data_IF_251915443644
#
_entry.id   IF_251915443644
#
_cell.length_a   1.000
_cell.length_b   1.000
_cell.length_c   1.000
_cell.angle_alpha   90.00
_cell.angle_beta   90.00
_cell.angle_gamma   90.00
#
_symmetry.space_group_name_H-M   'P 1'
#
loop_
_entity.id
_entity.type
_entity.pdbx_description
1 polymer ?
#
# COMPACT_ATOMS: atom_id res chain seq x y z
N UNK A 1 25.55 -76.15 -3.68
CA UNK A 1 24.99 -74.81 -2.91
C UNK A 1 26.12 -74.50 -2.21
N UNK A 2 26.82 -73.23 -2.44
CA UNK A 2 27.68 -72.97 -1.34
C UNK A 2 27.01 -71.46 -0.68
N UNK A 3 27.20 -71.24 0.53
CA UNK A 3 26.73 -70.68 1.05
C UNK A 3 27.92 -69.49 1.31
N UNK A 4 27.13 -68.71 1.03
CA UNK A 4 28.17 -67.35 1.47
C UNK A 4 28.32 -67.07 2.68
N UNK A 5 29.53 -66.71 3.17
CA UNK A 5 29.66 -66.54 4.97
C UNK A 5 29.01 -65.05 5.19
N UNK A 6 28.47 -65.29 6.26
CA UNK A 6 27.67 -63.78 6.69
C UNK A 6 29.14 -62.61 7.31
N UNK A 7 28.75 -61.16 7.08
CA UNK A 7 30.24 -60.49 7.09
C UNK A 7 30.67 -60.30 8.98
N UNK A 8 31.56 -60.24 8.75
CA UNK A 8 32.43 -59.94 10.00
C UNK A 8 31.93 -58.69 10.90
N UNK A 9 31.91 -59.31 12.37
CA UNK A 9 31.67 -57.33 13.18
C UNK A 9 32.29 -56.62 12.77
N UNK A 10 33.58 -56.42 12.09
CA UNK A 10 34.52 -55.54 11.97
C UNK A 10 34.50 -54.76 10.80
N UNK A 11 33.37 -55.47 9.39
CA UNK A 11 32.91 -55.49 8.24
C UNK A 11 31.70 -54.01 8.35
N UNK A 12 30.84 -54.21 9.64
CA UNK A 12 30.02 -53.59 10.24
C UNK A 12 30.77 -51.98 11.04
N UNK A 13 31.32 -51.94 11.86
CA UNK A 13 32.05 -50.75 11.88
C UNK A 13 33.14 -50.27 11.18
N UNK A 14 33.18 -50.20 10.06
CA UNK A 14 33.69 -49.65 8.81
C UNK A 14 32.61 -48.52 7.75
N UNK A 15 31.20 -49.03 7.87
CA UNK A 15 29.87 -48.93 7.15
C UNK A 15 29.55 -47.47 7.94
N UNK A 16 29.39 -47.29 9.43
CA UNK A 16 29.14 -46.65 10.24
C UNK A 16 29.61 -44.99 10.12
N UNK A 17 30.99 -44.82 9.52
CA UNK A 17 31.50 -43.47 9.84
C UNK A 17 31.96 -42.16 8.38
N UNK A 18 30.52 -42.28 7.54
CA UNK A 18 30.41 -41.29 6.54
C UNK A 18 29.03 -40.68 6.66
N UNK A 19 28.44 -40.57 7.64
CA UNK A 19 27.36 -40.01 7.41
C UNK A 19 27.33 -38.51 8.14
N UNK A 20 27.94 -37.56 7.58
CA UNK A 20 28.29 -36.25 8.18
C UNK A 20 26.80 -35.89 7.72
N UNK A 21 26.13 -35.62 8.68
CA UNK A 21 24.68 -34.86 8.03
C UNK A 21 25.45 -33.23 8.42
N UNK A 22 25.58 -32.78 7.47
CA UNK A 22 25.60 -31.49 7.46
C UNK A 22 25.11 -30.46 8.09
N UNK A 23 24.29 -30.53 9.07
CA UNK A 23 23.41 -29.70 9.74
C UNK A 23 23.18 -28.42 8.79
N UNK A 24 22.10 -28.04 8.42
CA UNK A 24 21.63 -27.28 7.54
C UNK A 24 22.18 -26.06 8.51
N UNK A 25 23.34 -25.07 8.09
CA UNK A 25 23.36 -23.74 9.04
C UNK A 25 22.42 -22.78 9.20
N UNK A 26 21.99 -23.23 10.42
CA UNK A 26 21.33 -22.16 10.61
C UNK A 26 21.46 -20.42 10.84
N UNK A 27 20.71 -19.92 9.79
CA UNK A 27 21.14 -18.51 9.29
C UNK A 27 20.06 -18.04 10.51
N UNK A 28 21.19 -17.29 11.18
CA UNK A 28 20.69 -16.27 12.48
C UNK A 28 19.71 -15.77 11.97
N UNK A 29 18.53 -15.58 12.40
CA UNK A 29 17.51 -14.76 11.64
C UNK A 29 17.79 -13.74 12.35
N UNK A 30 18.00 -13.05 11.48
CA UNK A 30 18.46 -11.19 11.55
C UNK A 30 17.21 -10.51 12.43
N UNK A 31 17.08 -10.79 13.82
CA UNK A 31 16.37 -9.65 14.47
C UNK A 31 15.64 -8.70 13.86
N UNK A 32 14.49 -8.11 14.06
CA UNK A 32 14.07 -6.93 13.66
C UNK A 32 14.71 -6.07 14.32
N UNK A 33 15.32 -5.29 13.89
CA UNK A 33 15.92 -3.77 14.52
C UNK A 33 14.24 -2.88 15.84
N UNK A 34 14.74 -2.42 16.49
CA UNK A 34 13.83 -1.90 17.43
C UNK A 34 14.31 -0.13 16.73
N UNK A 35 15.16 0.21 16.33
CA UNK A 35 15.48 1.57 15.90
C UNK A 35 15.40 1.66 14.65
N UNK A 36 14.53 2.90 13.75
CA UNK A 36 14.52 2.85 12.73
C UNK A 36 16.01 3.26 12.03
N UNK A 37 16.21 3.38 10.89
CA UNK A 37 17.16 2.96 9.50
C UNK A 37 17.85 4.58 9.19
N UNK A 38 16.93 5.26 9.36
CA UNK A 38 17.32 6.89 9.21
C UNK A 38 16.99 7.61 10.68
N UNK A 39 18.24 8.74 10.48
CA UNK A 39 17.87 9.75 12.07
C UNK A 39 16.52 10.42 12.09
N UNK A 40 16.44 10.63 13.34
CA UNK A 40 15.21 11.77 13.86
C UNK A 40 15.19 12.82 13.39
N UNK A 41 16.15 13.64 12.65
CA UNK A 41 16.27 14.72 12.30
C UNK A 41 15.76 15.42 11.12
N UNK A 42 14.56 14.23 10.32
CA UNK A 42 14.12 14.79 9.23
C UNK A 42 12.70 15.43 9.81
N UNK A 43 12.51 16.38 8.98
CA UNK A 43 11.29 17.46 9.03
C UNK A 43 9.67 16.64 9.34
N UNK A 44 9.08 16.83 10.33
CA UNK A 44 7.81 15.82 10.35
C UNK A 44 6.89 15.90 9.16
N UNK A 45 6.24 15.56 8.69
CA UNK A 45 5.20 15.41 7.34
C UNK A 45 3.94 15.07 8.18
N UNK A 46 3.26 15.23 7.23
CA UNK A 46 1.60 15.50 7.33
C UNK A 46 1.03 14.65 6.26
N UNK A 47 0.43 13.56 6.97
CA UNK A 47 -0.60 12.97 5.68
C UNK A 47 -2.11 13.00 5.96
N UNK A 48 -2.77 13.54 5.62
CA UNK A 48 -4.67 13.65 5.29
C UNK A 48 -5.05 12.09 4.53
N UNK A 49 -5.99 11.48 4.93
CA UNK A 49 -6.59 10.72 4.30
C UNK A 49 -8.20 11.22 4.52
N UNK A 50 -8.69 11.44 3.16
CA UNK A 50 -9.87 11.61 2.56
C UNK A 50 -10.59 10.44 3.20
N UNK A 51 -11.98 10.93 3.51
CA UNK A 51 -13.14 10.23 3.85
C UNK A 51 -14.35 10.48 3.32
N UNK A 52 -15.67 9.73 2.79
CA UNK A 52 -16.38 10.08 2.74
C UNK A 52 -17.51 8.63 2.61
N UNK A 53 -18.77 8.90 3.27
CA UNK A 53 -19.83 8.04 3.19
C UNK A 53 -19.74 6.50 2.25
N UNK A 54 -19.10 5.40 2.52
CA UNK A 54 -19.07 4.37 1.66
C UNK A 54 -17.80 4.11 1.23
N UNK A 55 -16.71 4.63 2.04
CA UNK A 55 -15.34 4.43 1.76
C UNK A 55 -14.85 2.66 2.03
N UNK A 56 -13.78 2.44 1.43
CA UNK A 56 -13.18 1.11 1.85
C UNK A 56 -12.33 1.10 2.87
N UNK A 57 -12.57 -0.01 4.04
CA UNK A 57 -11.56 0.23 5.15
C UNK A 57 -10.26 -0.10 5.02
N UNK A 58 -10.28 -1.20 4.35
CA UNK A 58 -8.40 -1.29 4.28
C UNK A 58 -7.77 -0.08 3.26
N UNK A 59 -8.38 0.26 2.44
CA UNK A 59 -8.04 1.30 1.50
C UNK A 59 -7.52 2.65 2.05
N UNK A 60 -8.55 2.49 3.21
CA UNK A 60 -8.09 3.58 4.76
C UNK A 60 -6.92 3.40 5.30
N UNK A 61 -7.17 2.59 6.18
CA UNK A 61 -6.74 1.72 7.29
C UNK A 61 -5.27 0.92 6.98
N UNK A 62 -5.28 0.59 5.79
CA UNK A 62 -4.00 -0.30 4.97
C UNK A 62 -3.12 0.87 5.50
N UNK A 63 -2.68 1.56 4.26
CA UNK A 63 -1.77 2.88 3.99
C UNK A 63 -1.50 3.52 5.54
N UNK A 64 -2.36 3.64 6.05
CA UNK A 64 -2.26 4.50 7.53
C UNK A 64 -1.59 3.78 8.38
N UNK A 65 -1.72 2.47 8.60
CA UNK A 65 -1.07 1.56 9.40
C UNK A 65 0.88 1.79 8.81
N UNK A 66 0.92 1.49 7.94
CA UNK A 66 1.88 1.78 7.38
C UNK A 66 2.64 3.23 7.95
N UNK A 67 2.20 4.09 7.50
CA UNK A 67 3.07 5.34 7.75
C UNK A 67 3.03 5.80 9.52
N UNK A 68 2.02 5.26 9.99
CA UNK A 68 1.47 4.87 11.92
C UNK A 68 3.44 4.43 12.25
N UNK A 69 3.48 3.84 10.93
CA UNK A 69 5.05 2.47 12.31
C UNK A 69 5.80 3.88 12.29
N UNK A 70 5.70 4.79 11.16
CA UNK A 70 6.87 5.92 11.01
C UNK A 70 6.95 6.95 12.74
N UNK A 71 6.01 6.40 13.39
CA UNK A 71 5.72 7.33 14.77
C UNK A 71 6.21 8.84 14.74
N UNK A 72 7.42 9.03 15.15
CA UNK A 72 7.40 10.63 15.33
C UNK A 72 7.99 11.50 13.73
N UNK A 73 8.30 10.77 12.74
CA UNK A 73 7.71 11.08 11.56
C UNK A 73 7.06 12.23 10.28
N UNK A 74 5.62 11.23 10.60
CA UNK A 74 4.83 11.00 10.06
C UNK A 74 3.46 11.57 11.01
N UNK A 75 2.39 12.82 11.18
CA UNK A 75 1.37 13.37 11.73
C UNK A 75 0.40 12.95 10.54
N UNK A 76 -0.45 11.74 10.82
CA UNK A 76 -1.84 10.93 10.05
C UNK A 76 -3.12 11.89 10.84
N UNK A 77 -3.80 12.56 9.77
CA UNK A 77 -5.55 12.45 9.97
C UNK A 77 -6.19 12.24 9.18
N UNK A 78 -7.55 12.27 9.52
CA UNK A 78 -8.70 11.96 9.00
C UNK A 78 -9.26 13.05 8.72
N UNK A 79 -9.96 13.19 7.04
CA UNK A 79 -10.15 14.37 6.75
C UNK A 79 -11.40 14.29 5.22
N UNK A 80 -12.55 14.79 6.09
CA UNK A 80 -13.88 14.78 5.21
C UNK A 80 -14.24 16.07 4.93
N UNK A 81 -15.90 15.97 4.26
CA UNK A 81 -16.39 17.42 4.22
C UNK A 81 -17.05 18.13 5.21
N UNK A 82 -16.89 17.40 6.17
CA UNK A 82 -16.86 17.94 7.98
C UNK A 82 -16.62 17.06 8.90
N UNK A 83 -15.60 17.51 10.03
CA UNK A 83 -15.39 16.65 11.17
C UNK A 83 -16.28 16.25 11.96
N UNK A 84 -16.02 14.42 12.17
CA UNK A 84 -17.09 13.46 13.11
C UNK A 84 -17.20 12.18 12.02
N UNK A 85 -18.18 11.56 12.45
CA UNK A 85 -18.29 9.89 12.22
C UNK A 85 -19.12 10.18 10.54
N UNK A 86 -17.92 9.32 9.35
CA UNK A 86 -18.08 8.82 8.51
C UNK A 86 -18.18 7.46 8.19
N UNK A 87 -19.33 6.97 7.73
CA UNK A 87 -19.55 5.84 7.10
C UNK A 87 -18.50 4.77 6.35
N UNK A 88 -18.31 3.52 6.49
CA UNK A 88 -17.64 2.59 5.48
C UNK A 88 -18.83 2.01 4.72
N UNK A 89 -18.32 1.03 3.84
CA UNK A 89 -19.23 0.59 2.81
C UNK A 89 -20.01 -0.41 3.61
N UNK A 90 -19.27 -0.93 4.94
CA UNK A 90 -20.07 -2.28 5.29
C UNK A 90 -20.46 -1.66 7.10
N UNK A 91 -20.14 -0.13 6.96
CA UNK A 91 -21.10 0.03 8.15
C UNK A 91 -20.34 0.62 9.26
N UNK A 92 -18.95 0.16 9.69
CA UNK A 92 -18.06 0.86 11.08
C UNK A 92 -17.64 2.12 10.19
N UNK A 93 -17.69 3.08 11.37
CA UNK A 93 -17.50 4.54 10.72
C UNK A 93 -15.82 4.65 11.66
N UNK A 94 -15.37 5.32 10.71
CA UNK A 94 -13.95 6.17 10.88
C UNK A 94 -14.45 7.56 11.47
N UNK A 95 -14.00 8.34 12.28
CA UNK A 95 -13.71 9.77 13.30
C UNK A 95 -12.98 10.69 12.15
N UNK A 96 -13.62 11.36 11.17
CA UNK A 96 -12.93 12.89 10.69
C UNK A 96 -12.49 13.92 11.60
N UNK A 97 -11.14 14.42 11.92
CA UNK A 97 -10.70 15.11 12.27
C UNK A 97 -11.09 16.40 12.36
N UNK A 98 -10.70 16.49 11.19
CA UNK A 98 -11.40 18.17 10.54
C UNK A 98 -11.87 17.90 9.58
N UNK A 99 -13.06 19.37 9.26
CA UNK A 99 -13.75 18.82 7.86
C UNK A 99 -12.50 20.06 6.73
N UNK A 100 -12.76 19.46 5.06
CA UNK A 100 -11.88 20.04 3.94
C UNK A 100 -11.42 21.59 4.01
N UNK A 101 -12.52 22.66 4.59
CA UNK A 101 -12.34 23.77 5.06
C UNK A 101 -11.33 24.22 6.25
N UNK A 102 -11.05 22.98 6.79
CA UNK A 102 -9.80 23.70 7.88
C UNK A 102 -8.81 22.31 7.89
N UNK A 103 -8.53 21.89 6.70
CA UNK A 103 -7.70 20.87 6.44
C UNK A 103 -6.15 21.83 6.77
N UNK A 104 -5.02 21.48 7.33
CA UNK A 104 -3.85 22.17 7.44
C UNK A 104 -3.22 21.74 5.91
N UNK A 105 -2.35 22.85 6.36
CA UNK A 105 -1.26 21.98 4.98
C UNK A 105 -0.44 20.69 4.98
N UNK A 106 -0.43 20.01 3.69
CA UNK A 106 -0.26 18.46 3.87
C UNK A 106 0.62 18.12 3.23
N UNK A 107 1.74 17.45 3.40
CA UNK A 107 2.58 16.78 2.44
C UNK A 107 2.21 15.46 1.96
N UNK A 108 1.44 14.93 2.46
CA UNK A 108 0.79 13.53 1.33
C UNK A 108 -0.65 13.65 1.58
N UNK A 109 -1.73 14.02 0.73
CA UNK A 109 -3.09 13.34 0.10
C UNK A 109 -3.02 12.10 -0.20
N UNK A 110 -4.17 11.27 0.80
CA UNK A 110 -4.77 9.84 0.55
C UNK A 110 -6.14 9.89 -0.21
N UNK A 111 -6.71 9.47 -1.09
CA UNK A 111 -7.61 9.44 -1.28
C UNK A 111 -8.11 7.74 -1.67
N UNK A 112 -9.10 6.83 -0.88
CA UNK A 112 -9.10 5.92 -0.74
C UNK A 112 -10.31 5.31 -2.01
N UNK A 113 -10.72 4.33 -1.91
CA UNK A 113 -12.00 3.95 -2.84
C UNK A 113 -12.96 3.58 -2.08
N UNK A 114 -14.03 2.87 -2.69
CA UNK A 114 -15.37 2.33 -2.19
C UNK A 114 -16.55 1.98 -3.19
N UNK A 115 -17.14 1.83 -2.70
CA UNK A 115 -18.76 2.39 -3.05
C UNK A 115 -19.52 3.35 -2.76
N UNK A 116 -18.60 4.39 -1.94
CA UNK A 116 -19.04 5.70 -2.12
C UNK A 116 -19.13 6.71 -3.32
N UNK A 117 -17.67 6.40 -3.76
CA UNK A 117 -17.08 6.72 -5.44
C UNK A 117 -17.79 6.74 -5.71
N UNK A 118 -18.69 6.16 -5.91
CA UNK A 118 -19.80 6.02 -7.73
C UNK A 118 -21.20 7.38 -7.76
N UNK A 119 -21.15 7.85 -5.66
CA UNK A 119 -21.76 9.00 -5.80
C UNK A 119 -21.05 10.32 -5.95
N UNK A 120 -19.54 10.16 -5.50
CA UNK A 120 -18.52 11.45 -5.01
C UNK A 120 -18.01 11.95 -6.72
N UNK A 121 -18.31 10.65 -7.68
CA UNK A 121 -17.53 10.91 -8.80
C UNK A 121 -18.53 12.21 -9.58
N UNK A 122 -19.79 12.10 -8.94
CA UNK A 122 -21.04 13.08 -9.62
C UNK A 122 -21.08 14.48 -8.82
N UNK A 123 -20.39 14.95 -7.95
CA UNK A 123 -20.43 15.69 -6.76
C UNK A 123 -19.23 16.50 -6.91
N UNK A 124 -20.20 17.89 -7.43
CA UNK A 124 -18.86 18.95 -7.82
C UNK A 124 -18.47 19.79 -6.78
N UNK A 125 -18.54 19.40 -5.19
CA UNK A 125 -18.09 20.69 -4.38
C UNK A 125 -17.20 19.47 -3.46
N UNK A 126 -17.38 18.22 -3.56
CA UNK A 126 -16.49 16.76 -3.58
C UNK A 126 -15.29 17.29 -4.10
N UNK A 127 -15.41 17.06 -5.33
CA UNK A 127 -14.33 17.00 -6.78
C UNK A 127 -13.86 18.64 -6.45
N UNK A 128 -13.97 19.47 -6.20
CA UNK A 128 -13.33 20.69 -5.53
C UNK A 128 -12.62 20.74 -4.78
N UNK A 129 -12.85 19.63 -3.64
CA UNK A 129 -12.50 19.88 -2.25
C UNK A 129 -11.22 19.10 -2.67
N UNK A 130 -10.94 17.82 -3.33
CA UNK A 130 -10.37 16.85 -3.15
C UNK A 130 -9.28 17.67 -3.89
N UNK A 131 -9.56 18.11 -5.27
CA UNK A 131 -8.57 19.21 -6.19
C UNK A 131 -7.72 20.22 -5.22
N UNK A 132 -8.65 20.86 -4.49
CA UNK A 132 -7.69 21.88 -3.73
C UNK A 132 -6.96 21.46 -2.74
N UNK A 133 -6.91 20.04 -1.42
CA UNK A 133 -6.15 19.70 -1.59
C UNK A 133 -4.50 19.22 -1.90
N UNK A 134 -5.12 18.72 -2.98
CA UNK A 134 -4.32 17.99 -4.01
C UNK A 134 -3.08 19.02 -4.83
N UNK A 135 -3.85 20.14 -5.17
CA UNK A 135 -2.99 21.13 -6.05
C UNK A 135 -1.67 21.33 -5.18
N UNK A 136 -1.93 22.17 -3.15
CA UNK A 136 -1.49 22.39 -2.79
C UNK A 136 -0.52 21.02 -2.17
N UNK A 137 -0.95 19.71 -2.15
CA UNK A 137 0.36 18.57 -2.09
C UNK A 137 1.04 18.37 -2.65
N UNK A 138 2.40 18.01 -2.17
CA UNK A 138 3.74 17.67 -2.65
C UNK A 138 3.56 15.73 -3.33
N UNK A 139 2.65 15.39 -2.33
CA UNK A 139 2.55 13.81 -2.94
C UNK A 139 1.21 13.32 -2.89
N UNK A 140 0.87 13.11 -3.76
CA UNK A 140 -0.61 12.74 -3.85
C UNK A 140 -0.90 11.30 -4.28
N UNK A 141 -1.46 10.47 -3.12
CA UNK A 141 -1.73 9.13 -3.40
C UNK A 141 -3.63 8.99 -3.50
N UNK A 142 -3.79 7.65 -4.33
CA UNK A 142 -5.21 7.23 -4.89
C UNK A 142 -5.14 5.78 -4.63
N UNK A 143 -6.22 5.04 -3.32
CA UNK A 143 -5.91 3.80 -3.67
C UNK A 143 -7.10 3.24 -4.17
N UNK A 144 -7.36 2.14 -5.26
CA UNK A 144 -8.54 1.64 -5.70
C UNK A 144 -9.00 2.38 -6.84
N UNK A 145 -10.69 2.75 -6.69
CA UNK A 145 -11.30 3.49 -7.44
C UNK A 145 -11.36 4.78 -6.57
N UNK A 146 -10.51 5.05 -6.09
CA UNK A 146 -10.05 6.92 -5.84
C UNK A 146 -9.30 7.49 -6.54
N UNK A 147 -8.81 6.22 -7.52
CA UNK A 147 -7.91 7.15 -9.03
C UNK A 147 -9.30 7.56 -9.75
N UNK A 148 -10.18 6.90 -9.92
CA UNK A 148 -11.45 7.23 -10.61
C UNK A 148 -11.79 8.87 -9.90
N UNK A 149 -12.16 9.07 -8.97
CA UNK A 149 -12.30 10.63 -8.29
C UNK A 149 -11.10 11.58 -8.76
N UNK A 150 -9.60 11.06 -8.84
CA UNK A 150 -8.89 12.08 -9.45
C UNK A 150 -9.08 12.05 -10.70
N UNK A 151 -9.23 11.27 -11.29
CA UNK A 151 -9.45 11.38 -12.61
C UNK A 151 -10.99 12.55 -13.51
N UNK A 152 -11.87 12.20 -12.80
CA UNK A 152 -13.13 13.12 -12.33
C UNK A 152 -12.83 14.33 -12.40
N UNK A 153 -11.45 14.84 -11.67
CA UNK A 153 -11.36 15.93 -11.12
C UNK A 153 -10.11 16.87 -12.10
N UNK A 154 -9.57 16.05 -13.08
CA UNK A 154 -8.89 16.44 -13.95
C UNK A 154 -7.25 16.19 -13.50
N UNK A 155 -7.54 15.55 -12.53
CA UNK A 155 -5.56 15.97 -11.60
C UNK A 155 -4.97 14.65 -11.94
N UNK A 156 -5.78 13.90 -12.91
CA UNK A 156 -4.41 12.92 -13.45
C UNK A 156 -4.80 12.89 -15.26
N UNK A 157 -4.85 14.38 -15.81
CA UNK A 157 -4.69 14.18 -17.11
C UNK A 157 -3.16 14.28 -17.46
N UNK A 158 -3.29 13.25 -18.74
CA UNK A 158 -1.68 12.53 -19.57
C UNK A 158 -0.97 12.10 -17.88
N UNK A 159 -1.60 11.58 -17.17
CA UNK A 159 -1.03 10.45 -15.86
C UNK A 159 -0.69 9.74 -16.07
N UNK A 160 0.15 8.81 -15.82
CA UNK A 160 0.39 7.72 -15.67
C UNK A 160 -0.40 7.09 -14.39
N UNK A 161 -1.24 6.23 -14.37
CA UNK A 161 -2.32 5.32 -13.24
C UNK A 161 -2.73 4.16 -13.51
N UNK A 162 -3.16 3.78 -12.88
CA UNK A 162 -3.75 2.23 -12.07
C UNK A 162 -4.89 2.34 -11.22
N UNK A 163 -5.64 1.37 -11.48
CA UNK A 163 -6.88 1.43 -10.46
C UNK A 163 -7.29 -0.05 -10.07
N UNK A 164 -8.17 -0.01 -9.01
CA UNK A 164 -8.73 -1.23 -8.94
C UNK A 164 -9.40 -2.51 -10.07
N UNK A 165 -8.48 -3.43 -10.46
CA UNK A 165 -8.86 -4.65 -11.51
C UNK A 165 -10.50 -4.74 -11.24
N UNK A 166 -11.72 -5.53 -10.37
CA UNK A 166 -12.95 -5.60 -10.96
C UNK A 166 -13.82 -4.33 -11.07
N UNK A 167 -12.97 -3.19 -11.09
CA UNK A 167 -13.94 -1.90 -11.17
C UNK A 167 -13.34 -1.08 -12.68
N UNK A 168 -12.27 -1.38 -13.00
CA UNK A 168 -11.01 -0.86 -14.23
C UNK A 168 -12.15 0.13 -14.99
N UNK A 169 -12.94 -0.98 -15.92
CA UNK A 169 -14.08 0.06 -16.65
C UNK A 169 -14.62 1.11 -16.12
N UNK A 170 -14.91 0.90 -14.51
CA UNK A 170 -15.80 2.33 -14.31
C UNK A 170 -14.45 3.39 -14.11
N UNK A 171 -13.73 2.64 -13.33
CA UNK A 171 -12.25 3.77 -13.42
C UNK A 171 -11.99 4.51 -14.49
N UNK A 172 -11.14 4.02 -15.20
CA UNK A 172 -10.82 4.39 -16.59
C UNK A 172 -11.68 5.03 -17.47
N UNK A 173 -13.27 4.57 -17.00
CA UNK A 173 -14.30 5.53 -18.19
C UNK A 173 -14.75 7.07 -17.71
N UNK A 174 -13.57 6.96 -16.29
CA UNK A 174 -14.04 8.64 -15.85
C UNK A 174 -12.94 9.49 -16.69
N UNK A 175 -12.25 9.75 -17.20
CA UNK A 175 -11.65 10.29 -17.75
C UNK A 175 -10.50 9.36 -18.65
N UNK A 176 -10.71 10.26 -20.30
CA UNK A 176 -10.10 9.72 -21.35
C UNK A 176 -8.45 9.73 -21.62
N UNK A 177 -7.58 10.76 -20.73
CA UNK A 177 -6.35 11.65 -20.99
C UNK A 177 -5.51 10.67 -20.15
N UNK A 178 -5.92 10.19 -18.87
CA UNK A 178 -4.96 9.26 -18.25
C UNK A 178 -4.01 8.35 -19.10
N UNK A 179 -3.25 7.76 -18.81
CA UNK A 179 -2.59 6.79 -18.89
C UNK A 179 -2.85 5.73 -18.22
N UNK A 180 -3.55 5.16 -18.45
CA UNK A 180 -4.15 4.08 -17.33
C UNK A 180 -3.46 2.77 -17.83
N UNK A 181 -2.89 2.25 -16.83
CA UNK A 181 -1.95 1.02 -16.88
C UNK A 181 -2.49 -0.56 -15.74
N UNK A 182 -2.44 -0.76 -16.85
CA UNK A 182 -3.72 -2.17 -16.38
C UNK A 182 -2.81 -3.55 -15.37
N UNK A 183 -1.51 -3.70 -15.24
CA UNK A 183 -1.08 -4.59 -15.01
C UNK A 183 -0.54 -4.24 -13.76
N UNK A 184 -0.16 -3.06 -13.35
CA UNK A 184 0.65 -2.20 -12.51
C UNK A 184 -0.54 -2.65 -11.14
N UNK A 185 0.32 -2.98 -10.09
CA UNK A 185 0.13 -2.90 -8.92
C UNK A 185 0.08 -1.77 -7.92
N UNK A 186 0.91 -1.15 -8.55
CA UNK A 186 0.35 0.76 -8.26
C UNK A 186 1.59 1.63 -8.99
N UNK A 187 1.08 2.64 -9.52
CA UNK A 187 2.13 3.49 -10.51
C UNK A 187 2.27 4.83 -9.81
N UNK A 188 3.77 4.85 -10.04
CA UNK A 188 3.75 6.51 -9.80
C UNK A 188 4.66 6.84 -10.56
N UNK A 189 4.05 8.41 -11.17
CA UNK A 189 4.16 9.77 -12.21
C UNK A 189 4.20 10.77 -11.10
N UNK A 190 5.41 11.41 -11.54
CA UNK A 190 5.63 13.08 -10.89
C UNK A 190 5.17 12.68 -9.63
N UNK A 191 3.95 13.76 -9.00
CA UNK A 191 3.55 13.87 -7.33
C UNK A 191 2.42 12.78 -7.43
N UNK A 192 1.86 12.26 -8.51
CA UNK A 192 1.02 11.12 -8.71
C UNK A 192 1.11 9.58 -8.50
N UNK A 193 0.42 9.14 -6.84
CA UNK A 193 0.87 7.41 -6.56
C UNK A 193 -0.63 6.87 -6.93
N UNK A 194 -0.29 5.85 -8.01
CA UNK A 194 -1.79 5.23 -8.02
C UNK A 194 -2.09 4.11 -7.48
N UNK A 195 -2.79 3.05 -6.82
CA UNK A 195 -2.60 1.86 -6.51
C UNK A 195 -4.00 1.36 -6.94
N UNK A 196 -3.75 -0.16 -7.60
CA UNK A 196 -4.41 -1.50 -7.51
C UNK A 196 -5.61 -1.62 -5.97
N UNK A 197 -6.61 -2.32 -6.25
CA UNK A 197 -7.47 -2.47 -5.16
C UNK A 197 -7.34 -3.37 -4.19
N UNK A 198 -7.44 -4.03 -3.06
CA UNK A 198 -7.63 -3.16 -2.09
C UNK A 198 -6.33 -3.33 -1.13
N UNK A 199 -5.59 -4.77 -0.97
CA UNK A 199 -4.52 -5.16 -0.29
C UNK A 199 -3.47 -4.02 -1.23
N UNK A 200 -3.70 -3.71 -2.74
CA UNK A 200 -2.63 -3.24 -3.21
C UNK A 200 -2.12 -1.67 -2.62
N UNK A 201 -3.04 -0.61 -1.71
CA UNK A 201 -2.68 0.26 -0.95
C UNK A 201 -1.72 0.24 0.12
N UNK A 202 -1.52 -0.80 0.43
CA UNK A 202 -0.70 -1.03 1.86
C UNK A 202 0.79 -0.91 1.27
N UNK A 203 1.23 -2.11 0.00
CA UNK A 203 2.13 -2.21 -0.70
C UNK A 203 2.59 -0.61 -1.48
N UNK A 204 1.59 0.17 -2.14
CA UNK A 204 1.95 1.17 -2.30
C UNK A 204 2.36 2.12 -1.11
N UNK A 205 2.09 2.08 -0.08
CA UNK A 205 2.32 2.84 0.84
C UNK A 205 3.50 2.74 1.10
N UNK A 206 4.04 1.47 1.24
CA UNK A 206 5.41 1.08 1.64
C UNK A 206 6.47 1.63 0.51
N UNK A 207 5.97 1.33 -0.31
CA UNK A 207 6.24 2.12 -1.64
C UNK A 207 6.71 3.73 -1.54
N UNK A 208 5.63 3.98 -1.12
CA UNK A 208 6.00 5.76 -1.18
C UNK A 208 6.57 6.05 0.19
N UNK A 209 6.79 5.01 0.98
CA UNK A 209 7.89 5.65 2.11
C UNK A 209 9.32 5.14 1.67
N UNK A 210 9.22 3.97 0.89
CA UNK A 210 10.83 3.95 0.37
C UNK A 210 10.77 4.63 -0.69
N UNK A 211 10.29 5.53 -1.23
CA UNK A 211 10.42 6.60 -2.16
C UNK A 211 10.97 8.03 -1.34
N UNK A 212 10.17 8.00 -0.27
CA UNK A 212 10.70 9.44 0.60
C UNK A 212 11.51 8.83 1.85
N UNK A 213 11.68 8.01 2.19
CA UNK A 213 12.76 7.85 3.66
C UNK A 213 13.55 6.58 3.11
N UNK A 214 13.74 5.99 2.10
CA UNK A 214 14.48 4.95 1.59
C UNK A 214 13.96 3.79 1.64
N UNK A 215 14.30 2.73 0.97
CA UNK A 215 13.93 1.07 1.04
C UNK A 215 13.93 0.21 2.40
N UNK A 216 15.15 0.96 2.97
CA UNK A 216 15.54 -0.16 4.36
C UNK A 216 14.31 0.46 5.46
N UNK A 217 13.81 1.75 5.36
CA UNK A 217 12.82 2.36 6.01
C UNK A 217 11.46 1.71 5.89
N UNK A 218 11.40 1.52 4.65
CA UNK A 218 9.73 1.17 3.89
C UNK A 218 9.97 -0.68 4.57
N UNK A 219 11.25 -1.48 4.37
CA UNK A 219 11.17 -2.68 5.10
C UNK A 219 11.36 -2.78 6.56
N UNK A 220 12.18 -2.09 7.33
CA UNK A 220 11.96 -1.79 8.68
C UNK A 220 10.32 -1.76 9.31
N UNK A 221 9.53 -0.90 8.17
CA UNK A 221 7.82 -0.69 8.94
C UNK A 221 7.20 -1.87 8.20
N UNK A 222 7.77 -2.69 7.39
CA UNK A 222 6.74 -4.11 6.96
C UNK A 222 6.82 -4.77 7.94
N UNK A 223 8.38 -5.30 8.31
CA UNK A 223 8.80 -6.37 9.57
C UNK A 223 8.31 -5.74 10.63
N UNK A 224 8.09 -4.62 11.23
CA UNK A 224 7.39 -4.27 12.42
C UNK A 224 5.87 -4.28 12.40
N UNK A 225 5.38 -4.20 11.27
CA UNK A 225 3.79 -4.86 11.22
C UNK A 225 3.75 -5.85 11.24
N UNK A 226 4.36 -6.82 11.26
CA UNK A 226 4.89 -8.22 10.46
C UNK A 226 4.02 -8.44 9.26
N UNK A 227 4.71 -7.37 8.39
CA UNK A 227 4.10 -7.44 6.93
C UNK A 227 4.66 -8.20 5.65
N UNK A 228 4.07 -9.06 5.11
CA UNK A 228 4.80 -9.39 3.55
C UNK A 228 4.35 -8.25 2.76
N UNK A 229 5.58 -7.66 2.35
CA UNK A 229 5.46 -6.49 1.50
C UNK A 229 5.78 -6.96 0.16
N UNK A 230 4.97 -6.93 -1.07
CA UNK A 230 5.02 -7.26 -2.43
C UNK A 230 6.07 -5.26 -3.03
N UNK A 231 7.16 -5.85 -3.46
CA UNK A 231 7.93 -4.05 -3.39
C UNK A 231 7.81 -4.18 -4.85
N UNK A 232 7.49 -5.64 -5.85
CA UNK A 232 7.51 -4.77 -7.36
C UNK A 232 5.99 -4.21 -7.88
N UNK A 233 6.43 -3.03 -8.15
CA UNK A 233 5.12 -1.87 -8.54
C UNK A 233 4.05 -2.55 -9.70
N UNK A 234 4.89 -3.30 -10.13
CA UNK A 234 4.35 -4.34 -11.80
C UNK A 234 3.75 -5.79 -11.38
N UNK A 235 3.76 -6.03 -10.41
CA UNK A 235 3.15 -7.78 -9.79
C UNK A 235 1.81 -7.16 -9.36
N UNK A 236 0.78 -7.50 -10.55
CA UNK A 236 -0.26 -7.33 -9.85
C UNK A 236 -1.25 -8.41 -10.74
N UNK A 237 -1.41 -9.88 -10.10
CA UNK A 237 -1.97 -11.10 -10.86
C UNK A 237 -3.64 -10.79 -10.88
N UNK A 238 -3.92 -10.11 -10.03
CA UNK A 238 -5.32 -10.02 -10.22
C UNK A 238 -5.88 -8.72 -11.42
N UNK A 239 -4.67 -8.20 -12.74
CA UNK A 239 -5.06 -8.08 -13.83
C UNK A 239 -5.27 -9.03 -14.73
N UNK A 240 -4.95 -10.26 -14.49
CA UNK A 240 -5.01 -11.42 -15.68
C UNK A 240 -6.48 -12.07 -14.98
N UNK A 241 -6.77 -11.93 -13.40
CA UNK A 241 -8.03 -12.45 -13.54
C UNK A 241 -9.13 -11.74 -13.34
N UNK A 242 -9.26 -10.36 -13.92
CA UNK A 242 -9.84 -9.57 -14.29
C UNK A 242 -10.46 -9.40 -15.81
N UNK A 243 -9.16 -10.19 -16.48
CA UNK A 243 -9.26 -10.22 -17.89
C UNK A 243 -8.76 -9.20 -18.63
N UNK A 244 -7.57 -8.25 -17.95
CA UNK A 244 -6.75 -7.08 -18.34
C UNK A 244 -5.48 -7.51 -19.22
#
# INVERSE_FOLDING_TARGET
MRESPLPSRRDLLVASALLTVAAPSAQAATRISREPPVPPEAPRKTLGMVLFDGFELLDVFGPLEMFAMLNDRVDTLLIAEKAGPVKSRTGPAAMADVGFADAPKLDIVMIPGGSGTRREVDNPAFLQAIKTLADDTPQVASICTGSGLLAKAGLLDGVRATSNKMAWDWATAQDAQVHWVPHARWVEDGKYTTSSGVSAGTDMALGLIARLYGKAMAQWVADRAEYRWNDDPTDDPFAALSGL
#
